data_IF_646350067753
#
_entry.id   IF_646350067753
#
_cell.length_a   1.000
_cell.length_b   1.000
_cell.length_c   1.000
_cell.angle_alpha   90.00
_cell.angle_beta   90.00
_cell.angle_gamma   90.00
#
_symmetry.space_group_name_H-M   'P 1'
#
loop_
_entity.id
_entity.type
_entity.pdbx_description
1 polymer ?
#
# COMPACT_ATOMS: atom_id res chain seq x y z
N UNK A 1 -4.18 -14.62 17.62
CA UNK A 1 -3.87 -13.31 16.84
C UNK A 1 -2.67 -13.24 16.20
N UNK A 2 -2.17 -13.09 15.25
CA UNK A 2 -0.89 -12.95 14.53
C UNK A 2 -0.50 -11.70 15.09
N UNK A 3 1.12 -12.13 14.57
CA UNK A 3 2.08 -10.87 14.91
C UNK A 3 2.58 -9.46 14.15
N UNK A 4 1.47 -9.13 14.47
CA UNK A 4 1.29 -7.31 13.56
C UNK A 4 2.41 -6.39 13.87
N UNK A 5 3.41 -6.87 14.35
CA UNK A 5 5.14 -6.24 14.29
C UNK A 5 5.84 -6.71 13.65
N UNK A 6 5.86 -8.23 13.47
CA UNK A 6 6.64 -8.92 12.19
C UNK A 6 5.59 -8.24 10.63
N UNK A 7 4.41 -8.45 10.58
CA UNK A 7 3.16 -8.16 9.51
C UNK A 7 4.29 -6.51 8.54
N UNK A 8 3.93 -5.51 10.09
CA UNK A 8 4.42 -3.95 9.73
C UNK A 8 5.73 -3.97 9.15
N UNK A 9 6.63 -4.52 9.76
CA UNK A 9 7.95 -4.35 8.93
C UNK A 9 8.00 -5.36 7.80
N UNK A 10 7.48 -6.34 7.18
CA UNK A 10 7.79 -6.54 6.10
C UNK A 10 7.00 -6.33 4.74
N UNK A 11 5.89 -5.72 5.39
CA UNK A 11 4.89 -4.67 4.83
C UNK A 11 5.22 -3.40 3.84
N UNK A 12 6.37 -2.52 5.25
CA UNK A 12 6.83 -1.23 5.10
C UNK A 12 7.78 -1.92 4.20
N UNK A 13 9.29 -2.60 4.25
CA UNK A 13 10.11 -2.98 3.63
C UNK A 13 9.27 -3.37 1.79
N UNK A 14 8.67 -4.32 2.07
CA UNK A 14 7.73 -4.70 0.38
C UNK A 14 6.87 -2.94 -0.39
N UNK A 15 6.83 -2.09 0.56
CA UNK A 15 5.94 -0.79 -0.20
C UNK A 15 6.98 -0.17 -0.40
N UNK A 16 8.08 -0.07 -0.45
CA UNK A 16 9.57 0.79 -0.61
C UNK A 16 10.02 -0.08 -1.65
N UNK A 17 10.02 -1.42 -2.05
CA UNK A 17 10.30 -2.58 -3.28
C UNK A 17 9.43 -2.29 -3.94
N UNK A 18 7.65 -2.05 -4.08
CA UNK A 18 7.15 -2.30 -4.89
C UNK A 18 7.05 -1.07 -5.36
N UNK A 19 7.32 0.10 -4.82
CA UNK A 19 7.61 1.27 -5.17
C UNK A 19 8.88 1.55 -6.52
N UNK A 20 10.21 1.04 -6.19
CA UNK A 20 11.27 1.30 -6.91
C UNK A 20 11.36 -0.20 -8.36
N UNK A 21 10.18 -1.15 -8.06
CA UNK A 21 9.99 -2.22 -9.44
C UNK A 21 8.73 -1.62 -9.98
N UNK A 22 8.02 -0.45 -9.73
CA UNK A 22 6.79 -0.17 -10.69
C UNK A 22 5.26 -0.98 -10.64
N UNK A 23 5.68 -1.78 -9.25
CA UNK A 23 4.47 -2.66 -9.36
C UNK A 23 2.67 -2.02 -8.53
N UNK A 24 2.76 -0.94 -9.24
CA UNK A 24 1.24 -0.25 -8.45
C UNK A 24 0.40 -1.16 -7.76
N UNK A 25 -0.10 -2.34 -8.50
CA UNK A 25 -1.36 -2.62 -8.06
C UNK A 25 -0.61 -3.32 -6.30
N UNK A 26 0.27 -3.57 -6.58
CA UNK A 26 0.68 -4.75 -4.97
C UNK A 26 1.26 -3.13 -4.05
N UNK A 27 2.12 -1.92 -4.65
CA UNK A 27 2.05 -1.04 -3.86
C UNK A 27 0.80 -0.40 -3.02
N UNK A 28 -0.66 -0.24 -4.08
CA UNK A 28 -1.83 -0.07 -3.14
C UNK A 28 -2.04 -1.13 -2.20
N UNK A 29 -2.07 -2.54 -2.67
CA UNK A 29 -2.58 -3.01 -1.40
C UNK A 29 -1.84 -3.34 -0.31
N UNK A 30 -0.07 -3.24 -0.34
CA UNK A 30 0.74 -3.01 0.55
C UNK A 30 0.28 -1.32 1.50
N UNK A 31 -0.36 -0.11 0.84
CA UNK A 31 -0.69 1.15 1.45
C UNK A 31 -1.96 0.81 2.31
N UNK A 32 -3.18 0.12 1.67
CA UNK A 32 -3.78 -0.43 2.09
C UNK A 32 -4.00 -1.14 3.80
N UNK A 33 -3.26 -1.81 3.69
CA UNK A 33 -2.87 -2.83 4.61
C UNK A 33 -1.99 -2.67 6.11
N UNK A 34 -1.03 -1.45 5.35
CA UNK A 34 -0.58 -0.65 6.34
C UNK A 34 -1.13 0.50 7.45
N UNK A 35 -2.28 0.64 6.26
CA UNK A 35 -3.40 1.68 7.07
C UNK A 35 -4.35 1.04 8.04
N UNK A 36 -4.50 -0.10 7.94
CA UNK A 36 -5.68 -1.00 8.45
C UNK A 36 -4.93 -1.94 9.89
N UNK A 37 -3.69 -2.05 9.48
CA UNK A 37 -2.70 -2.46 10.70
C UNK A 37 -2.27 -1.33 11.62
N UNK A 38 -2.03 -0.14 11.14
CA UNK A 38 -1.61 1.39 12.11
C UNK A 38 0.04 0.60 11.95
N UNK A 39 0.33 1.52 10.73
CA UNK A 39 2.18 1.46 10.77
C UNK A 39 2.36 2.39 11.48
N UNK A 40 3.76 2.24 12.27
CA UNK A 40 4.58 3.32 12.70
C UNK A 40 5.52 3.66 11.77
N UNK A 41 6.25 3.42 10.45
CA UNK A 41 6.69 3.88 10.11
C UNK A 41 7.17 4.52 8.66
N UNK A 42 5.68 4.65 8.44
CA UNK A 42 4.93 5.83 7.48
C UNK A 42 4.01 6.68 8.29
N UNK A 43 3.89 8.18 8.04
CA UNK A 43 2.91 8.92 8.64
C UNK A 43 1.42 8.58 8.28
N UNK A 44 0.27 8.35 8.64
CA UNK A 44 -1.10 8.11 7.58
C UNK A 44 -1.29 8.62 7.01
N UNK A 45 -0.85 9.79 6.68
CA UNK A 45 -1.30 10.82 4.92
C UNK A 45 -0.61 10.47 3.87
N UNK A 46 0.78 9.79 4.19
CA UNK A 46 1.32 9.30 3.41
C UNK A 46 1.32 7.91 2.97
N UNK A 47 0.90 7.01 4.05
CA UNK A 47 0.13 5.82 3.17
C UNK A 47 -0.91 6.03 2.20
N UNK A 48 -1.75 6.98 3.11
CA UNK A 48 -3.51 7.24 1.61
C UNK A 48 -2.91 8.02 0.30
N UNK A 49 -1.94 8.74 0.81
CA UNK A 49 -1.56 9.27 -0.53
C UNK A 49 -1.02 8.45 -1.10
N UNK A 50 0.13 7.59 -1.17
CA UNK A 50 0.86 6.03 -2.06
C UNK A 50 -0.90 5.48 -2.68
N UNK A 51 -2.05 5.01 -1.41
CA UNK A 51 -2.68 4.18 -2.09
C UNK A 51 -3.84 5.25 -2.95
N UNK A 52 -4.14 6.52 -2.84
CA UNK A 52 -4.55 6.92 -4.24
C UNK A 52 -4.17 7.72 -5.12
N UNK A 53 -3.32 7.81 -5.70
CA UNK A 53 -1.98 7.77 -6.60
C UNK A 53 -1.90 6.04 -7.18
N UNK A 54 -1.65 5.44 -6.80
CA UNK A 54 -1.37 3.88 -7.26
C UNK A 54 -2.94 3.46 -7.87
N UNK A 55 -4.06 3.97 -7.23
CA UNK A 55 -5.39 3.68 -7.61
C UNK A 55 -5.26 4.53 -8.82
N UNK A 56 -5.43 5.81 -8.91
CA UNK A 56 -5.79 6.45 -10.27
C UNK A 56 -5.15 6.50 -10.72
N UNK A 57 -3.62 5.75 -11.09
CA UNK A 57 -2.06 4.90 -11.78
C UNK A 57 -3.09 3.70 -12.80
N UNK A 58 -3.22 2.55 -11.60
CA UNK A 58 -3.89 1.71 -12.90
C UNK A 58 -5.21 2.13 -12.89
N UNK A 59 -6.03 2.78 -13.05
CA UNK A 59 -7.12 3.25 -13.31
C UNK A 59 -7.45 4.30 -14.65
N UNK A 60 -6.30 4.95 -14.89
CA UNK A 60 -5.37 5.46 -15.81
C UNK A 60 -4.96 4.24 -17.03
N UNK A 61 -4.79 3.17 -16.51
CA UNK A 61 -4.24 2.19 -17.28
C UNK A 61 -5.05 1.41 -17.73
N UNK A 62 -7.05 1.84 -17.86
CA UNK A 62 -7.71 0.47 -17.68
C UNK A 62 -8.17 -0.54 -16.91
N UNK A 63 -7.13 -0.45 -15.36
CA UNK A 63 -8.00 -1.24 -14.52
C UNK A 63 -9.12 -0.74 -13.59
N UNK A 64 -9.65 -2.24 -13.93
CA UNK A 64 -11.23 -1.40 -12.99
C UNK A 64 -11.24 -2.34 -11.01
N UNK A 65 -10.86 -1.52 -10.33
CA UNK A 65 -10.89 -1.48 -8.85
C UNK A 65 -12.71 -1.31 -8.35
N UNK A 66 -13.17 -2.90 -7.97
CA UNK A 66 -14.30 -2.74 -7.47
C UNK A 66 -14.42 -1.97 -6.06
N UNK A 67 -15.93 -0.65 -6.18
CA UNK A 67 -15.54 -0.43 -4.91
C UNK A 67 -16.17 -1.63 -3.75
N UNK A 68 -16.01 -1.61 -2.58
CA UNK A 68 -16.80 -2.25 -1.72
C UNK A 68 -18.42 -1.86 -1.73
#
# INVERSE_FOLDING_TARGET
AGDLGRARAVADAALATAGRLGLLPLRWALACLLIDIESVTFPAHQLHEIRDVCAGQVRRAGGTWRSA
#
